data_IF_036477111936
#
_entry.id   IF_036477111936
#
_cell.length_a   1.000
_cell.length_b   1.000
_cell.length_c   1.000
_cell.angle_alpha   90.00
_cell.angle_beta   90.00
_cell.angle_gamma   90.00
#
_symmetry.space_group_name_H-M   'P 1'
#
loop_
_entity.id
_entity.type
_entity.pdbx_description
1 polymer ?
#
# COMPACT_ATOMS: atom_id res chain seq x y z
N UNK A 1 -54.89 10.31 10.73
CA UNK A 1 -55.12 10.35 11.77
C UNK A 1 -54.11 9.05 12.60
N UNK A 2 -52.81 9.11 12.43
CA UNK A 2 -51.79 9.70 13.70
C UNK A 2 -51.87 9.52 14.89
N UNK A 3 -50.93 8.19 15.07
CA UNK A 3 -50.03 9.02 16.33
C UNK A 3 -48.99 7.50 16.44
N UNK A 4 -47.86 7.64 15.89
CA UNK A 4 -46.62 6.61 15.94
C UNK A 4 -45.98 7.86 16.12
N UNK A 5 -45.17 8.07 17.47
CA UNK A 5 -44.27 8.95 18.08
C UNK A 5 -43.11 7.36 18.01
N UNK A 6 -42.24 7.16 17.11
CA UNK A 6 -40.86 7.17 17.67
C UNK A 6 -39.67 7.25 17.00
N UNK A 7 -38.24 7.89 17.61
CA UNK A 7 -37.99 8.43 17.50
C UNK A 7 -37.12 7.58 16.80
N UNK A 8 -36.12 8.00 15.86
CA UNK A 8 -34.82 7.40 15.48
C UNK A 8 -33.83 7.04 16.18
N UNK A 9 -33.63 5.49 16.89
CA UNK A 9 -32.42 5.29 16.89
C UNK A 9 -31.38 5.20 16.48
N UNK A 10 -30.08 6.05 17.41
CA UNK A 10 -28.95 6.12 16.63
C UNK A 10 -27.76 4.88 17.40
N UNK A 11 -27.54 3.90 16.64
CA UNK A 11 -26.61 3.52 16.70
C UNK A 11 -25.34 3.65 16.59
N UNK A 12 -24.39 3.88 17.74
CA UNK A 12 -23.08 4.03 17.79
C UNK A 12 -22.62 2.85 17.00
N UNK A 13 -21.77 2.84 16.38
CA UNK A 13 -20.54 1.95 15.80
C UNK A 13 -19.75 1.92 16.76
N UNK A 14 -19.04 1.01 17.52
CA UNK A 14 -18.04 0.65 18.80
C UNK A 14 -16.72 0.80 17.84
N UNK A 15 -16.11 2.20 18.32
CA UNK A 15 -14.35 2.53 18.55
C UNK A 15 -13.63 0.99 18.47
N UNK A 16 -13.23 0.34 17.69
CA UNK A 16 -11.89 -0.54 18.27
C UNK A 16 -10.58 -0.14 18.59
N UNK A 17 -10.50 -1.07 19.66
CA UNK A 17 -9.24 -0.40 20.76
C UNK A 17 -7.88 -0.52 20.60
N UNK A 18 -6.85 -0.35 21.22
CA UNK A 18 -5.68 0.12 21.36
C UNK A 18 -5.71 -0.32 22.50
N UNK A 19 -4.26 -1.47 21.90
CA UNK A 19 -3.68 -2.42 23.18
C UNK A 19 -3.35 -1.48 24.02
N UNK A 20 -3.64 -1.29 25.60
CA UNK A 20 -3.58 -0.90 26.70
C UNK A 20 -1.58 -2.22 26.95
N UNK A 21 -0.97 -1.85 26.85
CA UNK A 21 -0.18 -3.07 27.95
C UNK A 21 -0.15 -2.62 29.67
N UNK A 22 -0.62 -2.71 30.42
CA UNK A 22 -0.46 -3.14 31.95
C UNK A 22 1.01 -3.87 32.13
N UNK A 23 1.78 -2.86 33.18
CA UNK A 23 2.97 -3.75 33.98
C UNK A 23 1.86 -3.98 35.28
N UNK A 24 2.52 -4.81 35.67
CA UNK A 24 2.84 -4.96 37.05
C UNK A 24 3.12 -6.62 37.26
N UNK A 25 4.27 -6.95 38.02
CA UNK A 25 5.29 -6.93 38.98
C UNK A 25 5.06 -8.96 39.57
N UNK A 26 5.92 -9.21 39.68
CA UNK A 26 6.92 -10.77 40.46
C UNK A 26 6.14 -11.13 41.72
N UNK A 27 6.08 -12.21 41.63
CA UNK A 27 6.53 -13.20 42.69
C UNK A 27 7.17 -14.24 42.75
N UNK A 28 8.41 -14.48 43.47
CA UNK A 28 9.05 -15.66 43.12
C UNK A 28 8.75 -16.99 44.20
N UNK A 29 8.94 -18.36 43.36
CA UNK A 29 9.16 -19.30 44.36
C UNK A 29 10.22 -20.72 43.57
N UNK A 30 10.84 -20.98 44.27
CA UNK A 30 12.19 -22.10 43.86
C UNK A 30 11.84 -23.40 43.23
N UNK A 31 11.92 -24.46 42.00
CA UNK A 31 12.74 -25.10 42.63
C UNK A 31 14.22 -25.78 41.38
N UNK A 32 15.11 -26.11 41.77
CA UNK A 32 16.14 -26.51 41.50
C UNK A 32 16.71 -28.02 40.38
N UNK A 33 16.98 -27.96 39.33
CA UNK A 33 17.80 -29.10 38.94
C UNK A 33 18.99 -28.79 38.24
N UNK A 34 20.15 -29.28 38.33
CA UNK A 34 21.70 -29.26 37.60
C UNK A 34 21.63 -30.27 36.60
N UNK A 35 22.55 -29.69 35.45
CA UNK A 35 24.10 -30.14 35.17
C UNK A 35 24.39 -29.66 33.83
N UNK A 36 25.88 -29.09 34.10
CA UNK A 36 27.38 -28.98 33.14
C UNK A 36 27.27 -28.37 32.51
N UNK A 37 27.77 -26.53 32.19
CA UNK A 37 28.91 -26.52 31.84
C UNK A 37 29.80 -27.48 30.47
N UNK A 38 29.76 -26.55 29.81
CA UNK A 38 31.57 -26.17 29.51
C UNK A 38 31.56 -24.48 29.07
N UNK A 39 32.95 -24.25 28.87
CA UNK A 39 33.48 -23.24 28.97
C UNK A 39 34.12 -23.12 27.64
N UNK A 40 33.63 -21.22 27.31
CA UNK A 40 35.17 -20.63 26.81
C UNK A 40 34.13 -18.87 26.45
N UNK A 41 35.10 -18.24 27.47
CA UNK A 41 35.38 -16.87 26.98
C UNK A 41 36.55 -16.41 26.13
N UNK A 42 36.61 -15.03 25.35
CA UNK A 42 36.23 -14.42 24.59
C UNK A 42 36.81 -13.73 23.67
N UNK A 43 35.98 -13.81 22.41
CA UNK A 43 36.93 -12.82 20.97
C UNK A 43 36.09 -11.79 20.90
N UNK A 44 37.41 -10.82 20.97
CA UNK A 44 37.01 -9.52 20.58
C UNK A 44 37.00 -8.98 19.19
N UNK A 45 35.78 -8.79 18.47
CA UNK A 45 35.62 -8.26 17.63
C UNK A 45 34.67 -6.87 17.21
N UNK A 46 34.68 -5.72 17.15
CA UNK A 46 33.53 -4.97 17.32
C UNK A 46 32.62 -5.11 16.30
N UNK A 47 31.33 -4.54 16.50
CA UNK A 47 30.31 -5.16 16.03
C UNK A 47 30.14 -4.00 14.97
N UNK A 48 29.97 -4.39 13.92
CA UNK A 48 30.21 -3.24 12.53
C UNK A 48 28.72 -2.89 12.53
N UNK A 49 28.62 -1.49 12.41
CA UNK A 49 27.07 -0.89 12.45
C UNK A 49 26.31 -1.36 11.49
N UNK A 50 25.34 -1.83 11.68
CA UNK A 50 24.33 -2.32 10.80
C UNK A 50 23.52 -1.04 10.69
N UNK A 51 23.86 -0.11 9.19
CA UNK A 51 23.67 0.70 8.83
C UNK A 51 22.00 0.33 8.66
N UNK A 52 21.08 1.28 8.63
CA UNK A 52 19.76 0.57 8.37
C UNK A 52 19.68 0.92 7.23
N UNK A 53 18.69 0.07 6.86
CA UNK A 53 18.08 0.24 4.94
C UNK A 53 17.40 1.62 5.28
N UNK A 54 17.95 2.22 4.50
CA UNK A 54 16.90 3.73 4.31
C UNK A 54 15.34 3.62 3.61
N UNK A 55 14.87 4.31 4.14
CA UNK A 55 13.51 4.56 4.31
C UNK A 55 12.37 4.54 2.71
N UNK A 56 13.25 4.44 1.35
CA UNK A 56 12.44 4.26 0.33
C UNK A 56 12.04 3.18 -0.32
N UNK A 57 12.73 1.78 0.28
CA UNK A 57 12.24 0.53 0.08
C UNK A 57 11.29 -0.03 0.20
N UNK A 58 10.40 0.56 1.24
CA UNK A 58 8.76 -0.20 1.53
C UNK A 58 7.96 0.39 0.46
N UNK A 59 8.13 1.19 -0.33
CA UNK A 59 7.14 1.93 -0.95
C UNK A 59 7.16 1.54 -2.39
N UNK A 60 8.21 0.81 -3.27
CA UNK A 60 8.71 0.13 -4.17
C UNK A 60 7.97 -1.25 -4.11
N UNK A 61 8.09 -1.87 -2.98
CA UNK A 61 7.54 -3.18 -2.57
C UNK A 61 6.33 -3.30 -2.45
N UNK A 62 5.23 -2.36 -2.58
CA UNK A 62 3.77 -2.31 -2.33
C UNK A 62 3.37 -1.87 -4.14
N UNK A 63 4.44 -1.87 -4.89
CA UNK A 63 3.55 -1.88 -6.32
C UNK A 63 4.32 -2.71 -7.20
N UNK A 64 5.44 -3.63 -6.79
CA UNK A 64 6.28 -4.69 -6.90
C UNK A 64 5.28 -5.70 -6.59
N UNK A 65 4.46 -6.25 -5.36
CA UNK A 65 3.56 -6.17 -5.01
C UNK A 65 2.09 -6.35 -5.28
N UNK A 66 1.77 -5.30 -6.42
CA UNK A 66 0.90 -5.39 -7.11
C UNK A 66 0.98 -5.78 -8.32
N UNK A 67 2.10 -5.96 -8.65
CA UNK A 67 3.20 -7.26 -10.09
C UNK A 67 3.09 -8.39 -9.33
N UNK A 68 3.57 -8.19 -8.64
CA UNK A 68 4.11 -10.03 -7.78
C UNK A 68 2.89 -10.36 -7.24
N UNK A 69 2.25 -9.69 -6.36
CA UNK A 69 1.07 -10.48 -5.55
C UNK A 69 0.16 -10.92 -6.80
N UNK A 70 0.40 -10.25 -8.02
CA UNK A 70 -0.78 -11.02 -8.93
C UNK A 70 0.21 -12.62 -9.07
N UNK A 71 1.50 -12.92 -8.80
CA UNK A 71 2.49 -13.31 -9.26
C UNK A 71 2.92 -14.57 -8.10
N UNK A 72 2.97 -14.17 -7.31
CA UNK A 72 3.03 -15.05 -5.91
C UNK A 72 1.79 -15.41 -4.78
N UNK A 73 0.79 -15.26 -5.24
CA UNK A 73 -0.69 -15.74 -4.47
C UNK A 73 -0.97 -17.07 -4.09
N UNK A 74 -0.37 -17.84 -3.88
CA UNK A 74 -0.96 -19.44 -3.90
C UNK A 74 -2.14 -19.08 -2.85
N UNK A 75 -3.09 -19.38 -3.45
CA UNK A 75 -4.21 -19.81 -2.90
C UNK A 75 -4.40 -19.72 -1.05
N UNK A 76 -4.84 -18.85 -0.52
CA UNK A 76 -5.36 -19.14 1.00
C UNK A 76 -6.83 -17.82 1.32
N UNK A 77 -7.75 -17.54 0.36
CA UNK A 77 -8.92 -17.23 1.35
C UNK A 77 -10.40 -17.31 0.72
N UNK A 78 -11.85 -17.65 1.61
CA UNK A 78 -12.58 -18.49 1.00
C UNK A 78 -13.21 -17.97 0.06
N UNK A 79 -14.47 -18.56 -0.32
CA UNK A 79 -15.49 -17.64 -1.51
C UNK A 79 -16.64 -17.41 -0.83
N UNK A 80 -17.13 -16.59 -1.49
CA UNK A 80 -18.64 -16.31 -1.19
C UNK A 80 -19.17 -16.77 -3.11
N UNK A 81 -20.21 -17.55 -2.77
CA UNK A 81 -20.53 -18.07 -3.68
C UNK A 81 -21.59 -17.55 -5.04
N UNK A 82 -21.31 -17.64 -6.35
CA UNK A 82 -22.53 -17.66 -7.18
C UNK A 82 -21.95 -18.55 -8.31
N UNK A 83 -23.45 -18.89 -8.63
CA UNK A 83 -24.05 -20.32 -9.13
C UNK A 83 -23.20 -20.65 -10.75
N UNK A 84 -22.84 -21.90 -10.83
CA UNK A 84 -22.81 -22.79 -11.82
C UNK A 84 -22.35 -22.40 -13.50
N UNK A 85 -20.89 -22.86 -13.96
CA UNK A 85 -20.50 -23.02 -14.88
C UNK A 85 -21.34 -24.45 -15.39
N UNK A 86 -21.52 -24.36 -16.39
CA UNK A 86 -22.06 -25.95 -17.24
C UNK A 86 -20.76 -26.13 -17.91
N UNK A 87 -19.73 -26.59 -17.32
CA UNK A 87 -18.99 -28.46 -17.51
C UNK A 87 -18.09 -28.11 -18.22
N UNK A 88 -17.34 -27.10 -18.75
CA UNK A 88 -15.59 -26.80 -18.94
C UNK A 88 -15.10 -25.75 -18.04
N UNK A 89 -14.26 -26.83 -16.95
CA UNK A 89 -13.05 -26.18 -16.37
C UNK A 89 -11.82 -25.61 -17.07
N UNK A 90 -11.77 -25.88 -18.35
CA UNK A 90 -10.86 -25.74 -19.31
C UNK A 90 -11.15 -25.56 -20.57
N UNK A 91 -10.08 -25.02 -21.21
CA UNK A 91 -10.16 -24.45 -22.63
C UNK A 91 -8.86 -24.49 -23.68
N UNK A 92 -9.22 -25.07 -24.48
CA UNK A 92 -7.90 -25.27 -25.91
C UNK A 92 -7.59 -23.69 -26.53
N UNK A 93 -6.96 -23.76 -27.26
CA UNK A 93 -5.83 -22.97 -27.42
C UNK A 93 -6.49 -21.94 -28.50
N UNK A 94 -7.08 -22.43 -29.28
CA UNK A 94 -8.38 -22.35 -30.19
C UNK A 94 -10.01 -21.49 -29.53
N UNK A 95 -9.60 -21.82 -28.12
CA UNK A 95 -10.70 -20.62 -27.54
C UNK A 95 -9.85 -20.04 -26.45
N UNK A 96 -8.80 -19.91 -26.74
CA UNK A 96 -8.47 -18.34 -25.66
C UNK A 96 -9.10 -17.49 -26.41
N UNK A 97 -9.59 -17.22 -27.38
CA UNK A 97 -10.33 -15.99 -28.37
C UNK A 97 -11.54 -16.15 -27.98
N UNK A 98 -12.25 -16.74 -27.16
CA UNK A 98 -13.21 -16.75 -26.96
C UNK A 98 -13.50 -15.45 -25.91
N UNK A 99 -14.98 -14.83 -26.48
CA UNK A 99 -15.40 -13.47 -25.33
C UNK A 99 -16.16 -14.30 -24.04
N UNK A 100 -15.52 -13.43 -23.16
CA UNK A 100 -15.82 -13.93 -21.69
C UNK A 100 -16.55 -12.49 -21.09
N UNK A 101 -16.81 -11.90 -21.83
CA UNK A 101 -17.50 -10.68 -21.33
C UNK A 101 -16.76 -9.46 -22.25
N UNK A 102 -17.93 -8.23 -21.86
CA UNK A 102 -17.46 -6.95 -22.77
C UNK A 102 -17.64 -5.54 -21.57
N UNK A 103 -16.62 -4.79 -22.06
CA UNK A 103 -16.79 -3.34 -21.30
C UNK A 103 -16.95 -2.51 -22.13
N UNK A 104 -17.59 -1.18 -21.63
CA UNK A 104 -17.95 -0.05 -22.71
C UNK A 104 -17.09 1.08 -21.82
N UNK A 105 -16.73 1.83 -22.85
CA UNK A 105 -15.97 3.07 -22.22
C UNK A 105 -15.96 4.47 -22.98
N UNK A 106 -16.25 5.71 -22.92
CA UNK A 106 -16.48 6.53 -24.15
C UNK A 106 -17.41 6.39 -24.98
N UNK A 107 -18.54 5.96 -24.64
CA UNK A 107 -19.16 5.42 -25.61
C UNK A 107 -19.31 4.24 -26.83
N UNK A 108 -18.20 3.39 -26.58
CA UNK A 108 -17.48 2.45 -27.78
C UNK A 108 -17.44 1.25 -26.66
N UNK A 109 -17.95 -0.17 -27.29
CA UNK A 109 -17.94 -1.95 -26.47
C UNK A 109 -16.70 -1.70 -26.89
N UNK A 110 -16.01 -3.03 -26.35
CA UNK A 110 -15.04 -3.75 -26.39
C UNK A 110 -14.62 -4.82 -25.70
N UNK A 111 -14.39 -6.15 -26.39
CA UNK A 111 -14.55 -7.79 -25.87
C UNK A 111 -13.39 -8.32 -24.83
N UNK A 112 -13.70 -8.47 -23.74
CA UNK A 112 -13.12 -8.95 -22.92
C UNK A 112 -13.18 -10.37 -23.31
N UNK A 113 -11.67 -11.08 -23.82
CA UNK A 113 -11.53 -12.51 -24.24
C UNK A 113 -10.60 -13.57 -22.94
N UNK A 114 -10.58 -14.75 -23.23
CA UNK A 114 -10.19 -15.61 -22.49
C UNK A 114 -8.59 -15.31 -21.94
N UNK A 115 -8.32 -15.02 -23.37
CA UNK A 115 -6.65 -14.68 -23.39
C UNK A 115 -6.53 -13.37 -22.19
N UNK A 116 -7.02 -12.49 -22.62
CA UNK A 116 -6.87 -10.86 -22.07
C UNK A 116 -6.97 -11.10 -20.66
N UNK A 117 -8.03 -12.22 -20.23
CA UNK A 117 -8.47 -12.16 -18.64
C UNK A 117 -6.73 -13.58 -18.20
N UNK A 118 -6.46 -14.53 -18.82
CA UNK A 118 -5.10 -15.08 -18.54
C UNK A 118 -3.58 -14.23 -18.25
N UNK A 119 -3.63 -13.38 -19.63
CA UNK A 119 -2.38 -12.59 -19.48
C UNK A 119 -2.49 -11.45 -19.07
N UNK A 120 -3.06 -11.14 -18.19
CA UNK A 120 -3.12 -10.11 -17.07
C UNK A 120 -2.77 -10.45 -15.77
N UNK A 121 -2.89 -12.16 -15.43
CA UNK A 121 -2.09 -12.81 -14.46
C UNK A 121 -0.96 -13.42 -14.62
N UNK A 122 -0.82 -13.77 -15.90
CA UNK A 122 0.75 -14.70 -16.09
C UNK A 122 0.65 -15.07 -17.66
N UNK A 123 1.88 -14.84 -18.16
CA UNK A 123 2.41 -15.26 -19.57
C UNK A 123 1.15 -16.51 -19.84
N UNK A 124 0.94 -16.52 -21.25
CA UNK A 124 0.25 -18.20 -21.77
C UNK A 124 0.85 -19.01 -21.50
N UNK A 125 2.59 -19.53 -21.66
CA UNK A 125 2.94 -20.18 -21.64
C UNK A 125 3.46 -20.85 -19.75
N UNK A 126 2.88 -19.77 -19.03
CA UNK A 126 3.07 -20.20 -17.33
C UNK A 126 1.14 -20.84 -17.42
N UNK A 127 0.56 -20.02 -18.38
CA UNK A 127 -0.83 -20.76 -17.76
C UNK A 127 -1.30 -22.05 -18.42
N UNK A 128 -0.36 -22.48 -19.43
CA UNK A 128 -0.63 -23.62 -20.45
C UNK A 128 -0.10 -24.62 -19.29
N UNK A 129 -1.47 -25.39 -18.86
CA UNK A 129 -1.56 -27.23 -18.08
C UNK A 129 -0.63 -28.35 -18.86
N UNK A 130 -0.13 -28.93 -18.29
CA UNK A 130 0.56 -30.33 -19.14
C UNK A 130 -0.37 -30.70 -19.76
N UNK A 131 -1.28 -30.90 -19.93
CA UNK A 131 -1.92 -31.45 -21.20
C UNK A 131 -2.29 -30.55 -22.42
N UNK A 132 -1.93 -29.42 -22.36
CA UNK A 132 -2.03 -28.26 -23.23
C UNK A 132 -3.41 -27.35 -23.15
N UNK A 133 -4.21 -27.74 -22.12
CA UNK A 133 -5.31 -26.85 -21.88
C UNK A 133 -5.04 -25.80 -20.99
N UNK A 134 -5.71 -24.55 -20.78
CA UNK A 134 -5.91 -23.49 -19.97
C UNK A 134 -7.18 -23.42 -19.06
N UNK A 135 -6.63 -23.34 -17.78
CA UNK A 135 -8.00 -23.09 -16.61
C UNK A 135 -8.87 -21.77 -17.42
N UNK A 136 -10.31 -22.08 -17.42
CA UNK A 136 -11.41 -20.97 -17.50
C UNK A 136 -11.16 -19.66 -16.35
N UNK A 137 -10.91 -18.92 -17.12
CA UNK A 137 -10.63 -17.45 -15.78
C UNK A 137 -11.93 -17.42 -15.42
N UNK A 138 -11.90 -17.52 -13.81
CA UNK A 138 -12.86 -16.58 -13.27
C UNK A 138 -13.90 -15.73 -13.38
N UNK A 139 -14.96 -15.56 -13.27
CA UNK A 139 -15.97 -13.85 -13.74
C UNK A 139 -15.26 -12.83 -13.12
N UNK A 140 -14.95 -13.26 -11.71
CA UNK A 140 -13.93 -11.67 -11.21
C UNK A 140 -12.54 -11.53 -12.19
N UNK A 141 -12.09 -11.84 -12.51
CA UNK A 141 -10.68 -11.86 -13.24
C UNK A 141 -10.90 -11.19 -14.87
N UNK A 142 -12.52 -10.83 -15.05
CA UNK A 142 -13.27 -10.80 -16.01
C UNK A 142 -13.12 -8.84 -15.46
N UNK A 143 -14.11 -9.21 -14.73
CA UNK A 143 -14.63 -7.85 -14.51
C UNK A 143 -13.53 -7.00 -13.61
N UNK A 144 -11.82 -7.30 -13.25
CA UNK A 144 -10.89 -6.79 -13.00
C UNK A 144 -9.90 -6.45 -13.95
N UNK A 145 -9.86 -7.23 -15.28
CA UNK A 145 -9.39 -6.55 -16.27
C UNK A 145 -9.74 -5.70 -17.01
N UNK A 146 -11.28 -5.34 -17.18
CA UNK A 146 -11.95 -4.17 -17.56
C UNK A 146 -11.95 -3.23 -17.04
N UNK A 147 -11.83 -3.44 -15.52
CA UNK A 147 -11.75 -2.13 -14.57
C UNK A 147 -9.98 -1.56 -14.86
N UNK A 148 -9.16 -2.67 -14.98
CA UNK A 148 -7.90 -2.19 -15.58
C UNK A 148 -7.71 -1.69 -17.00
N UNK A 149 -8.55 -1.81 -18.15
CA UNK A 149 -8.50 -1.40 -19.04
C UNK A 149 -9.21 -0.41 -19.39
N UNK A 150 -9.96 -0.25 -18.62
CA UNK A 150 -11.19 1.14 -18.83
C UNK A 150 -10.01 2.47 -18.30
N UNK A 151 -9.11 2.17 -16.87
CA UNK A 151 -8.06 2.90 -16.45
C UNK A 151 -6.86 3.25 -17.31
N UNK A 152 -6.94 2.40 -18.60
CA UNK A 152 -5.64 2.03 -19.38
C UNK A 152 -5.99 3.06 -20.24
N UNK A 153 -7.19 3.13 -21.16
CA UNK A 153 -8.34 4.24 -21.71
C UNK A 153 -8.15 5.49 -21.44
N UNK A 154 -8.71 5.51 -20.14
CA UNK A 154 -8.53 6.82 -19.23
C UNK A 154 -6.60 7.50 -19.39
N UNK A 155 -6.02 6.72 -19.15
CA UNK A 155 -4.51 7.13 -19.46
C UNK A 155 -4.20 7.69 -20.66
N UNK A 156 -4.57 6.76 -22.23
CA UNK A 156 -4.47 7.59 -23.08
C UNK A 156 -5.35 8.64 -23.61
N UNK A 157 -5.74 8.35 -23.06
CA UNK A 157 -7.43 9.87 -23.70
C UNK A 157 -6.80 11.19 -22.99
N UNK A 158 -6.13 11.02 -21.54
CA UNK A 158 -5.76 12.25 -21.25
C UNK A 158 -3.90 12.17 -21.52
N UNK A 159 -3.71 12.00 -22.74
CA UNK A 159 -2.35 12.02 -23.73
C UNK A 159 -1.27 11.04 -22.55
N UNK A 160 -1.35 11.07 -21.91
CA UNK A 160 -0.48 10.19 -21.03
C UNK A 160 0.03 8.80 -22.21
N UNK A 161 1.24 9.48 -22.26
CA UNK A 161 2.00 8.26 -23.19
C UNK A 161 3.19 8.29 -22.43
N UNK A 162 3.69 7.16 -22.45
CA UNK A 162 4.81 6.73 -21.60
C UNK A 162 6.17 6.41 -22.72
N UNK A 163 7.26 7.30 -22.66
CA UNK A 163 8.80 7.22 -23.78
C UNK A 163 9.23 6.09 -22.86
N UNK A 164 10.28 5.90 -23.56
CA UNK A 164 11.25 4.98 -23.11
C UNK A 164 12.09 5.29 -21.87
N UNK A 165 12.23 6.70 -21.50
CA UNK A 165 12.65 7.31 -20.26
C UNK A 165 12.26 7.03 -19.29
N UNK A 166 10.38 7.25 -19.43
CA UNK A 166 9.37 6.92 -18.29
C UNK A 166 9.38 6.11 -17.65
N UNK A 167 9.37 4.98 -18.84
CA UNK A 167 9.54 3.18 -18.33
C UNK A 167 10.82 3.06 -17.92
N UNK A 168 11.93 3.59 -18.34
CA UNK A 168 13.44 3.48 -17.76
C UNK A 168 13.38 3.95 -16.52
N UNK A 169 13.04 5.47 -16.18
CA UNK A 169 13.30 6.10 -14.45
C UNK A 169 12.08 5.15 -13.58
N UNK A 170 10.35 4.47 -14.25
CA UNK A 170 10.25 4.05 -13.39
C UNK A 170 10.46 2.63 -13.18
N UNK A 171 11.11 1.42 -13.79
CA UNK A 171 11.65 0.61 -13.68
C UNK A 171 13.05 0.39 -12.76
N UNK A 172 13.92 1.66 -12.38
CA UNK A 172 15.03 2.02 -12.14
C UNK A 172 14.78 2.61 -10.39
N UNK A 173 13.72 3.18 -10.64
CA UNK A 173 13.17 3.47 -9.42
C UNK A 173 12.41 2.09 -7.86
N UNK A 174 11.56 1.51 -8.93
CA UNK A 174 11.05 0.42 -8.81
C UNK A 174 11.34 -1.13 -8.44
N UNK A 175 12.20 -1.02 -9.45
CA UNK A 175 13.22 -2.28 -9.08
C UNK A 175 14.69 -2.44 -9.33
N UNK A 176 14.90 -1.34 -9.10
CA UNK A 176 16.61 -0.77 -8.64
C UNK A 176 17.42 -1.14 -10.06
N UNK A 177 16.72 -1.41 -10.92
CA UNK A 177 17.29 -1.54 -12.64
C UNK A 177 16.55 -1.35 -13.44
N UNK A 178 17.38 -1.16 -14.98
CA UNK A 178 16.31 -0.80 -15.98
C UNK A 178 16.73 -1.61 -17.45
N UNK A 179 17.29 -2.80 -16.76
CA UNK A 179 17.96 -4.03 -18.14
C UNK A 179 17.25 -4.92 -18.28
N UNK A 180 16.00 -4.65 -19.32
CA UNK A 180 14.60 -5.01 -19.09
C UNK A 180 15.37 -6.96 -19.36
N UNK A 181 16.12 -7.03 -20.07
CA UNK A 181 16.90 -8.55 -20.58
C UNK A 181 17.11 -9.26 -19.01
N UNK A 182 17.69 -8.80 -18.18
CA UNK A 182 18.20 -9.12 -16.70
C UNK A 182 16.47 -9.04 -15.90
N UNK A 183 15.74 -8.09 -16.15
CA UNK A 183 14.28 -8.86 -14.96
C UNK A 183 13.91 -9.32 -15.73
N UNK A 184 13.60 -9.70 -17.12
CA UNK A 184 12.61 -10.72 -17.73
C UNK A 184 13.47 -12.08 -17.66
N UNK A 185 14.69 -12.42 -17.15
CA UNK A 185 15.17 -13.64 -16.68
C UNK A 185 15.45 -13.85 -15.54
N UNK A 186 15.28 -12.53 -14.75
CA UNK A 186 14.88 -13.02 -13.15
C UNK A 186 13.33 -13.24 -12.83
N UNK A 187 12.58 -13.59 -13.90
CA UNK A 187 11.23 -13.10 -13.87
C UNK A 187 10.82 -14.58 -14.24
N UNK A 188 11.81 -15.17 -14.74
CA UNK A 188 11.30 -16.11 -16.42
C UNK A 188 10.29 -16.09 -17.38
N UNK A 189 10.50 -14.39 -17.78
CA UNK A 189 9.64 -13.69 -18.66
C UNK A 189 10.50 -12.99 -20.34
N UNK A 190 9.82 -12.73 -21.12
CA UNK A 190 10.25 -12.26 -22.33
C UNK A 190 10.23 -10.99 -22.01
N UNK A 191 11.82 -10.02 -22.70
CA UNK A 191 11.84 -8.14 -22.05
C UNK A 191 10.70 -7.57 -22.75
N UNK A 192 10.18 -8.06 -24.09
CA UNK A 192 8.82 -7.27 -24.51
C UNK A 192 7.68 -7.52 -23.61
N UNK A 193 7.80 -8.41 -22.52
CA UNK A 193 6.11 -9.09 -21.49
C UNK A 193 6.71 -7.78 -20.66
N UNK A 194 8.16 -7.86 -20.17
CA UNK A 194 8.76 -7.00 -19.13
C UNK A 194 8.69 -5.60 -19.38
N UNK A 195 8.68 -5.05 -20.64
CA UNK A 195 8.49 -3.87 -21.04
C UNK A 195 7.01 -3.20 -20.88
N UNK A 196 6.35 -4.33 -21.86
CA UNK A 196 4.67 -4.07 -21.77
C UNK A 196 4.17 -3.74 -20.43
N UNK A 197 4.58 -4.59 -19.12
CA UNK A 197 4.09 -4.18 -18.28
C UNK A 197 4.45 -3.15 -17.35
N UNK A 198 5.79 -2.77 -17.34
CA UNK A 198 6.40 -1.68 -16.52
C UNK A 198 5.79 -0.52 -17.56
N UNK A 199 5.44 -0.05 -18.55
CA UNK A 199 5.03 0.44 -19.50
C UNK A 199 3.44 1.11 -18.68
N UNK A 200 2.64 0.10 -18.66
CA UNK A 200 1.62 0.13 -18.00
C UNK A 200 1.43 0.25 -16.79
N UNK A 201 2.62 -0.27 -16.16
CA UNK A 201 2.49 0.51 -14.50
C UNK A 201 2.75 1.47 -14.52
N UNK A 202 4.00 2.21 -15.32
CA UNK A 202 4.18 3.77 -15.28
C UNK A 202 2.93 4.63 -15.65
N UNK A 203 2.06 4.06 -16.70
CA UNK A 203 1.29 4.95 -17.46
C UNK A 203 0.30 4.81 -15.86
N UNK A 204 -0.11 3.91 -15.34
CA UNK A 204 -0.74 3.83 -14.22
C UNK A 204 -0.38 5.26 -13.15
N UNK A 205 0.68 5.31 -12.65
CA UNK A 205 1.77 5.68 -11.98
C UNK A 205 1.28 7.12 -12.13
N UNK A 206 2.02 7.48 -13.34
CA UNK A 206 1.26 8.81 -13.91
C UNK A 206 0.04 9.47 -13.85
N UNK A 207 -0.96 8.57 -14.14
CA UNK A 207 -2.59 9.15 -14.34
C UNK A 207 -2.65 8.86 -12.84
N UNK A 208 -2.51 8.29 -12.12
CA UNK A 208 -2.49 8.65 -10.42
C UNK A 208 -1.71 9.98 -9.64
N UNK A 209 -0.69 10.08 -10.47
CA UNK A 209 -0.26 11.50 -9.71
C UNK A 209 -0.61 12.35 -10.30
N UNK A 210 -1.34 12.32 -11.75
CA UNK A 210 -2.41 13.68 -12.24
C UNK A 210 -2.94 13.58 -11.76
N UNK A 211 -3.84 12.87 -10.95
CA UNK A 211 -5.09 13.34 -10.57
C UNK A 211 -5.21 13.47 -8.70
N UNK A 212 -4.37 12.71 -7.81
CA UNK A 212 -3.58 12.84 -6.40
C UNK A 212 -2.85 13.74 -6.79
N UNK A 213 -3.55 14.90 -6.14
CA UNK A 213 -3.06 16.14 -5.77
C UNK A 213 -2.05 16.12 -4.47
N UNK A 214 -3.00 15.20 -3.63
CA UNK A 214 -2.38 15.65 -2.21
C UNK A 214 -1.36 14.75 -1.75
N UNK A 215 0.00 15.29 -1.87
CA UNK A 215 0.93 14.76 -1.34
C UNK A 215 1.61 14.24 0.38
N UNK A 216 0.75 13.40 1.30
CA UNK A 216 0.76 12.67 2.50
C UNK A 216 2.79 12.56 2.63
N UNK A 217 3.77 13.19 1.97
CA UNK A 217 4.81 12.86 2.46
C UNK A 217 5.26 11.14 2.67
N UNK A 218 6.24 11.44 3.43
CA UNK A 218 6.96 10.10 4.23
C UNK A 218 5.97 9.91 5.42
N UNK A 219 5.83 8.55 5.75
CA UNK A 219 5.24 8.25 7.56
C UNK A 219 6.23 8.95 8.51
N UNK A 220 6.22 9.72 9.58
CA UNK A 220 7.00 9.89 10.73
C UNK A 220 7.69 8.81 11.39
N UNK A 221 8.65 8.97 11.41
CA UNK A 221 9.34 8.11 12.63
C UNK A 221 9.30 8.49 14.44
N UNK A 222 9.02 7.52 15.02
CA UNK A 222 8.80 7.79 16.27
C UNK A 222 10.12 8.41 16.99
N UNK A 223 10.05 9.36 17.93
CA UNK A 223 11.16 10.08 18.58
C UNK A 223 11.99 8.66 19.55
N UNK A 224 13.39 8.77 19.22
CA UNK A 224 14.29 7.81 20.40
C UNK A 224 14.19 7.86 21.55
N UNK A 225 13.72 6.40 21.84
CA UNK A 225 13.22 5.90 23.64
C UNK A 225 14.56 6.55 24.33
N UNK A 226 14.92 7.06 25.50
CA UNK A 226 15.27 7.73 26.44
C UNK A 226 15.98 6.58 27.13
N UNK A 227 17.46 6.46 27.68
CA UNK A 227 17.92 5.07 28.69
C UNK A 227 16.69 5.16 29.85
N UNK A 228 17.17 4.61 30.18
CA UNK A 228 16.26 3.86 31.50
C UNK A 228 17.24 4.69 32.49
N UNK A 229 16.10 5.48 33.42
CA UNK A 229 16.19 6.31 34.58
C UNK A 229 16.40 7.97 34.17
N UNK A 230 15.81 7.92 32.80
CA UNK A 230 16.43 8.99 31.75
C UNK A 230 14.92 9.73 31.34
N UNK A 231 13.82 9.13 31.44
CA UNK A 231 12.48 9.48 30.92
C UNK A 231 11.93 10.88 31.32
N UNK A 232 12.13 11.65 32.26
CA UNK A 232 12.28 12.91 32.86
C UNK A 232 12.92 13.96 31.87
N UNK A 233 14.19 13.50 31.58
CA UNK A 233 15.16 14.53 30.93
C UNK A 233 14.24 15.18 29.54
N UNK A 234 14.89 16.60 29.96
CA UNK A 234 14.17 17.32 28.78
C UNK A 234 15.96 17.66 27.59
N UNK A 235 16.02 17.64 26.37
CA UNK A 235 17.65 17.30 25.81
C UNK A 235 16.84 18.46 24.48
N UNK A 236 17.92 18.62 24.01
CA UNK A 236 17.85 19.61 22.70
C UNK A 236 17.73 18.63 21.24
N UNK A 237 17.75 17.38 21.28
CA UNK A 237 17.28 16.51 19.89
C UNK A 237 16.13 16.11 20.16
N UNK A 238 15.21 15.90 21.25
CA UNK A 238 13.66 15.78 21.45
C UNK A 238 13.26 17.48 21.14
N UNK A 239 13.45 18.68 21.21
CA UNK A 239 12.99 19.72 21.32
C UNK A 239 13.34 20.10 19.38
N UNK A 240 14.54 19.52 18.77
CA UNK A 240 14.48 20.03 17.71
C UNK A 240 13.98 18.82 16.34
N UNK A 241 13.88 17.55 17.21
CA UNK A 241 12.60 16.64 16.57
C UNK A 241 11.39 17.12 16.93
N UNK A 242 10.36 17.51 17.93
CA UNK A 242 8.90 17.99 17.79
C UNK A 242 9.53 20.14 16.69
N UNK A 243 10.60 20.33 16.79
CA UNK A 243 10.31 21.66 15.91
C UNK A 243 10.66 20.96 14.19
N UNK A 244 11.24 20.00 14.03
CA UNK A 244 11.14 19.91 12.74
C UNK A 244 9.79 18.83 12.26
N UNK A 245 9.05 18.35 13.41
CA UNK A 245 8.13 18.24 12.98
C UNK A 245 6.61 19.18 12.79
N UNK A 246 6.58 20.03 13.91
CA UNK A 246 6.21 21.17 13.56
C UNK A 246 6.27 22.49 12.37
N UNK A 247 7.62 22.43 12.00
CA UNK A 247 7.72 22.93 10.58
C UNK A 247 7.63 24.58 10.66
N UNK A 248 6.73 25.20 10.14
CA UNK A 248 6.21 26.33 9.90
C UNK A 248 5.36 27.18 11.54
N UNK A 249 4.86 25.38 12.07
CA UNK A 249 4.44 25.90 13.06
C UNK A 249 5.04 26.33 14.50
N UNK A 250 6.65 26.22 13.97
CA UNK A 250 7.57 26.45 15.16
C UNK A 250 8.22 28.05 14.38
N UNK A 251 8.16 29.07 15.83
CA UNK A 251 9.26 30.18 15.70
C UNK A 251 10.07 30.43 16.34
N UNK A 252 11.46 29.78 15.46
CA UNK A 252 12.41 29.79 16.14
C UNK A 252 13.12 31.09 16.52
N UNK A 253 12.53 32.00 16.06
CA UNK A 253 13.63 33.57 16.72
C UNK A 253 12.56 33.83 17.93
N UNK A 254 11.29 33.71 18.07
CA UNK A 254 11.09 34.19 19.42
C UNK A 254 10.57 32.71 20.39
N UNK A 255 11.17 31.43 19.61
CA UNK A 255 11.91 30.70 20.69
C UNK A 255 10.02 29.73 21.34
N UNK A 256 8.98 29.93 20.55
CA UNK A 256 7.83 29.74 20.62
C UNK A 256 6.90 29.37 19.66
N UNK A 257 5.76 29.16 19.57
CA UNK A 257 4.76 28.87 18.80
C UNK A 257 4.18 30.32 17.81
N UNK A 258 4.42 29.93 16.52
CA UNK A 258 4.24 31.03 15.18
C UNK A 258 2.64 31.58 15.52
N UNK A 259 1.81 30.33 16.01
CA UNK A 259 0.30 30.84 16.00
C UNK A 259 -0.09 29.63 17.49
N UNK A 260 -0.94 29.84 18.27
CA UNK A 260 -1.69 29.48 19.47
C UNK A 260 -2.70 27.97 19.39
N UNK A 261 -3.08 28.42 17.78
CA UNK A 261 -4.43 27.55 17.20
C UNK A 261 -3.92 26.60 16.21
N UNK A 262 -2.47 26.66 15.88
CA UNK A 262 -2.23 25.32 15.35
C UNK A 262 -2.38 24.04 15.92
N UNK A 263 -2.44 22.63 14.81
CA UNK A 263 -2.54 21.43 15.95
C UNK A 263 -1.40 21.07 16.42
N UNK A 264 0.31 21.51 16.03
CA UNK A 264 1.28 21.15 17.38
C UNK A 264 1.27 22.06 18.64
N UNK A 265 0.65 23.42 18.45
CA UNK A 265 0.61 24.54 19.23
C UNK A 265 -0.62 23.93 20.09
N UNK A 266 -1.66 23.52 19.81
CA UNK A 266 -2.92 22.88 20.77
C UNK A 266 -2.32 21.70 21.50
N UNK A 267 -1.56 20.69 20.39
CA UNK A 267 -1.56 19.04 20.85
C UNK A 267 -0.25 19.25 21.94
N UNK A 268 0.40 20.13 21.91
CA UNK A 268 1.81 20.31 22.97
C UNK A 268 1.65 21.69 24.23
N UNK A 269 0.84 21.93 24.36
CA UNK A 269 0.02 23.17 25.38
C UNK A 269 0.33 23.02 26.61
N UNK A 270 0.51 21.66 27.06
CA UNK A 270 0.68 21.37 28.43
C UNK A 270 2.26 20.76 28.36
N UNK A 271 3.07 21.01 27.41
CA UNK A 271 4.18 20.78 27.61
C UNK A 271 5.38 22.15 27.33
N UNK A 272 6.53 21.78 28.16
CA UNK A 272 7.06 23.24 28.07
C UNK A 272 8.54 22.85 27.03
N UNK A 273 8.32 24.05 25.82
CA UNK A 273 9.32 23.25 24.69
C UNK A 273 10.08 24.46 23.90
N UNK A 274 11.16 24.42 24.04
CA UNK A 274 12.23 25.17 23.77
C UNK A 274 12.72 25.39 22.65
N UNK A 275 13.72 25.98 22.26
CA UNK A 275 14.76 25.77 20.80
C UNK A 275 16.03 24.78 20.90
N UNK A 276 15.98 24.34 23.10
CA UNK A 276 17.20 23.43 22.86
C UNK A 276 16.58 22.25 23.94
N UNK A 277 15.63 22.65 24.61
CA UNK A 277 14.98 21.47 25.49
C UNK A 277 14.07 21.02 25.13
N UNK A 278 12.86 19.93 25.06
CA UNK A 278 12.04 19.22 25.11
C UNK A 278 11.81 17.96 25.61
N UNK A 279 10.92 17.54 26.59
CA UNK A 279 10.88 16.24 26.97
C UNK A 279 10.58 15.23 26.49
N UNK A 280 10.45 13.91 26.11
CA UNK A 280 10.58 12.86 25.22
C UNK A 280 8.84 12.71 25.24
N UNK A 281 7.74 12.62 26.37
CA UNK A 281 7.34 13.28 26.29
C UNK A 281 6.19 13.38 24.99
N UNK A 282 6.79 15.09 25.60
CA UNK A 282 6.45 16.43 24.19
C UNK A 282 7.04 16.25 22.64
N UNK A 283 7.91 15.02 22.69
CA UNK A 283 8.60 14.83 21.03
C UNK A 283 7.36 13.36 20.72
N UNK A 284 7.17 12.31 21.57
CA UNK A 284 5.78 11.84 21.51
C UNK A 284 4.45 11.96 20.74
N UNK A 285 3.91 12.94 21.89
CA UNK A 285 2.82 13.79 21.30
C UNK A 285 2.87 14.70 20.29
N UNK A 286 4.35 15.31 19.70
CA UNK A 286 4.28 15.81 18.48
C UNK A 286 4.36 14.96 17.59
N UNK A 287 4.93 13.21 17.66
CA UNK A 287 4.65 12.47 16.80
C UNK A 287 3.64 12.11 16.10
N UNK A 288 2.51 11.85 17.27
CA UNK A 288 1.46 11.16 17.20
C UNK A 288 0.53 12.48 16.18
N UNK A 289 0.78 13.77 16.28
CA UNK A 289 0.08 15.14 15.48
C UNK A 289 0.42 14.73 14.49
N UNK A 290 2.11 14.27 14.19
CA UNK A 290 2.35 14.04 12.81
C UNK A 290 1.69 13.21 12.04
N UNK A 291 1.49 12.11 12.45
CA UNK A 291 0.93 10.64 12.22
C UNK A 291 -0.18 10.96 11.87
N UNK A 292 -1.08 11.27 13.14
CA UNK A 292 -2.69 12.09 12.29
C UNK A 292 -2.91 12.36 11.23
N UNK A 293 -2.01 13.59 10.57
CA UNK A 293 -1.30 14.62 10.10
C UNK A 293 -1.44 14.00 8.84
N UNK A 294 -0.78 13.21 8.56
CA UNK A 294 -0.01 12.06 7.70
C UNK A 294 -1.58 11.02 7.62
N UNK A 295 -1.59 10.56 8.86
CA UNK A 295 -3.10 9.39 8.14
C UNK A 295 -4.30 10.47 7.30
N UNK A 296 -4.82 11.44 8.01
CA UNK A 296 -5.73 12.22 7.23
C UNK A 296 -5.21 12.29 5.64
N UNK A 297 -4.17 13.28 5.62
CA UNK A 297 -3.84 13.56 4.42
C UNK A 297 -3.71 12.17 3.47
N UNK A 298 -2.76 11.26 3.87
CA UNK A 298 -2.86 9.52 3.03
C UNK A 298 -4.77 9.21 2.47
N UNK A 299 -5.86 9.42 3.60
CA UNK A 299 -6.88 9.02 3.19
C UNK A 299 -7.42 9.94 2.22
N UNK A 300 -7.48 11.34 2.38
CA UNK A 300 -7.54 12.47 1.22
C UNK A 300 -7.35 12.09 -0.54
N UNK A 301 -5.69 11.56 -0.46
CA UNK A 301 -5.03 10.87 -1.41
C UNK A 301 -5.88 9.90 -1.81
N UNK A 302 -6.29 8.94 -1.38
CA UNK A 302 -7.07 7.15 -1.49
C UNK A 302 -8.30 8.20 -1.75
N UNK A 303 -9.15 8.53 -1.28
CA UNK A 303 -10.27 9.40 -1.89
C UNK A 303 -10.44 10.04 -3.09
N UNK A 304 -9.28 10.70 -3.51
CA UNK A 304 -9.12 11.79 -4.46
C UNK A 304 -9.27 10.46 -5.58
N UNK A 305 -8.13 9.37 -5.81
CA UNK A 305 -8.10 8.34 -6.61
C UNK A 305 -9.56 7.24 -6.49
N UNK A 306 -10.18 7.21 -5.76
CA UNK A 306 -11.09 6.14 -6.08
C UNK A 306 -11.94 6.88 -6.09
N UNK A 307 -12.60 8.09 -5.82
CA UNK A 307 -13.36 8.87 -7.06
C UNK A 307 -13.22 9.15 -8.00
N UNK A 308 -11.97 9.44 -8.65
CA UNK A 308 -11.70 8.96 -10.15
C UNK A 308 -12.24 7.60 -10.95
N UNK A 309 -11.65 7.03 -10.10
CA UNK A 309 -11.79 5.72 -10.46
C UNK A 309 -13.12 5.31 -10.54
N UNK A 310 -14.22 5.43 -9.41
CA UNK A 310 -15.73 5.41 -9.27
C UNK A 310 -16.11 6.29 -10.75
N UNK A 311 -16.28 7.86 -10.57
CA UNK A 311 -16.47 8.50 -11.73
C UNK A 311 -16.14 7.69 -13.47
N UNK A 312 -15.20 7.08 -13.51
CA UNK A 312 -14.39 6.42 -14.58
C UNK A 312 -15.99 5.00 -14.66
N UNK A 313 -16.00 4.51 -14.17
CA UNK A 313 -16.97 3.10 -13.75
C UNK A 313 -18.22 3.67 -13.58
N UNK A 314 -18.42 4.38 -13.23
CA UNK A 314 -19.93 4.80 -13.16
C UNK A 314 -20.22 5.53 -15.01
N UNK A 315 -19.02 5.70 -15.60
CA UNK A 315 -19.41 6.02 -16.95
C UNK A 315 -19.07 4.96 -18.10
N UNK A 316 -19.27 3.49 -17.35
CA UNK A 316 -18.56 2.37 -17.96
C UNK A 316 -19.78 1.00 -17.85
N UNK A 317 -19.89 -0.16 -18.32
CA UNK A 317 -21.17 -0.87 -18.05
C UNK A 317 -20.17 -2.16 -18.38
N UNK A 318 -19.63 -3.17 -17.23
CA UNK A 318 -19.47 -4.12 -17.48
C UNK A 318 -19.90 -5.27 -17.74
N UNK A 319 -19.69 -5.64 -18.67
CA UNK A 319 -21.00 -7.39 -18.96
C UNK A 319 -20.25 -8.58 -18.89
N UNK A 320 -20.49 -9.86 -17.59
CA UNK A 320 -19.68 -10.76 -18.24
C UNK A 320 -20.75 -11.75 -18.73
N UNK A 321 -20.04 -12.58 -19.49
CA UNK A 321 -20.50 -13.66 -20.04
C UNK A 321 -20.47 -15.12 -20.08
N UNK A 322 -21.25 -15.92 -19.50
CA UNK A 322 -20.85 -17.41 -18.86
C UNK A 322 -20.45 -17.72 -20.61
N UNK A 323 -19.45 -18.89 -20.42
CA UNK A 323 -19.65 -19.71 -21.68
C UNK A 323 -20.25 -20.34 -21.89
N UNK A 324 -21.44 -20.67 -22.80
CA UNK A 324 -22.43 -21.61 -23.32
C UNK A 324 -22.05 -22.38 -24.08
N UNK A 325 -21.68 -23.44 -24.13
CA UNK A 325 -21.16 -24.42 -24.93
C UNK A 325 -22.36 -24.81 -26.08
#
# INVERSE_FOLDING_TARGET
MDDSTKEPEVTEETVEDAPEEEVERDTKKDTKKDTKKDTSAPDDKPAAARKGLSTPVWVALVVVALVVGVLGGHFLLGGIGGSSLSGKTTLSEDQLDSVMGTYTYGGKTYDVTARDVITTQSSLSSAKQEDGSYKVPAADGVVSYARSAILAKAAEDQGISISDEDRDAYAQSTLGNSDYDSIASSYGMDADTVKKLISQSAAMSKLRDSVVTTNAGTAPTAPTKPADGQQDAATSDYAQYVIGLAGSEWDADNNGWAATDGPYATALSNYTITNDSATYEAAQAAYYVAYQQYSSTQSVAKSQWTNYVNGLLCNASISVFSLVA
#
